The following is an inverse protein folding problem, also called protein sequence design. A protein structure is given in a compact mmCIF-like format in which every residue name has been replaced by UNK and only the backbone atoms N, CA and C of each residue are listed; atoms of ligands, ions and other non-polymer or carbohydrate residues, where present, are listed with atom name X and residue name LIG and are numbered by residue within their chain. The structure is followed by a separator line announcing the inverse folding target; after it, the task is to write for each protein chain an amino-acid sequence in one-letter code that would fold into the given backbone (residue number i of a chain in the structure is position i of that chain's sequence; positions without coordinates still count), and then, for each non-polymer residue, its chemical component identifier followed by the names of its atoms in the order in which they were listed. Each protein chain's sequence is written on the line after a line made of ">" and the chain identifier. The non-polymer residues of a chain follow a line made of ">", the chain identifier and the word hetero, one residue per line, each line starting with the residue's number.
data_IF_707000774453
#
_entry.id   IF_707000774453
#
_cell.length_a   1.000
_cell.length_b   1.000
_cell.length_c   1.000
_cell.angle_alpha   90.00
_cell.angle_beta   90.00
_cell.angle_gamma   90.00
#
_symmetry.space_group_name_H-M   'P 1'
#
loop_
_entity.id
_entity.type
_entity.pdbx_description
1 polymer ?
#
# COMPACT_ATOMS: atom_id res chain seq x y z
N UNK A 1 26.25 -7.17 9.72
CA UNK A 1 25.13 -7.30 8.29
C UNK A 1 24.90 -5.67 8.25
N UNK A 2 24.60 -5.02 7.50
CA UNK A 2 23.94 -3.98 7.20
C UNK A 2 22.40 -3.65 7.06
N UNK A 3 21.68 -2.86 7.66
CA UNK A 3 20.29 -2.64 7.72
C UNK A 3 20.00 -2.49 6.64
N UNK A 4 20.37 -1.74 5.05
CA UNK A 4 20.16 -1.55 4.37
C UNK A 4 20.14 -2.75 3.31
N UNK A 5 21.01 -4.42 3.78
CA UNK A 5 21.29 -5.24 2.93
C UNK A 5 19.82 -6.35 3.17
N UNK A 6 19.53 -6.47 4.79
CA UNK A 6 18.12 -6.99 5.38
C UNK A 6 17.33 -6.30 4.90
N UNK A 7 16.67 -5.28 4.42
CA UNK A 7 15.85 -4.43 4.45
C UNK A 7 15.48 -4.88 3.11
N UNK A 8 16.54 -4.48 1.65
CA UNK A 8 16.38 -4.83 0.45
C UNK A 8 15.81 -6.15 0.24
N UNK A 9 16.13 -7.29 1.25
CA UNK A 9 15.83 -8.59 0.99
C UNK A 9 14.30 -8.95 1.24
N UNK A 10 14.21 -8.33 2.49
CA UNK A 10 12.79 -8.49 2.94
C UNK A 10 11.44 -7.57 2.40
N UNK A 11 11.95 -6.41 1.39
CA UNK A 11 11.51 -5.97 0.73
C UNK A 11 11.20 -6.97 -0.69
N UNK A 12 11.86 -7.51 -1.17
CA UNK A 12 11.95 -8.57 -2.76
C UNK A 12 11.20 -9.78 -1.59
N UNK A 13 11.10 -10.94 -0.66
CA UNK A 13 10.20 -11.38 -0.43
C UNK A 13 10.28 -11.55 1.15
N UNK A 14 9.50 -11.01 1.78
CA UNK A 14 9.58 -10.86 3.70
C UNK A 14 8.83 -12.48 4.20
N UNK A 15 9.13 -13.31 3.41
CA UNK A 15 8.68 -14.75 4.00
C UNK A 15 10.05 -15.34 4.56
N UNK A 16 11.25 -15.13 3.72
CA UNK A 16 12.35 -15.61 3.83
C UNK A 16 12.85 -15.94 5.79
N UNK A 17 12.76 -16.70 6.01
CA UNK A 17 13.38 -17.27 7.55
C UNK A 17 14.51 -16.80 7.69
N UNK A 18 14.65 -16.46 9.21
CA UNK A 18 15.85 -16.05 9.33
C UNK A 18 17.11 -16.19 9.38
N UNK A 19 16.91 -17.70 8.98
CA UNK A 19 18.30 -18.99 8.17
C UNK A 19 18.29 -18.64 7.19
N UNK A 20 17.02 -18.18 6.24
CA UNK A 20 17.76 -18.68 4.82
C UNK A 20 17.93 -16.78 4.43
N UNK A 21 18.04 -15.92 5.23
CA UNK A 21 18.73 -14.62 5.34
C UNK A 21 19.72 -14.38 5.35
N UNK A 22 20.21 -15.55 6.31
CA UNK A 22 21.75 -15.69 7.45
C UNK A 22 22.45 -16.18 6.17
N UNK A 23 21.98 -17.56 5.39
CA UNK A 23 22.90 -17.65 4.90
C UNK A 23 22.80 -17.16 3.53
N UNK A 24 22.34 -16.41 2.99
CA UNK A 24 22.50 -15.47 1.99
C UNK A 24 23.27 -14.45 1.87
N UNK A 25 23.11 -13.85 3.14
CA UNK A 25 24.68 -12.54 3.45
C UNK A 25 25.60 -13.12 4.80
N UNK A 26 25.63 -14.81 4.60
CA UNK A 26 27.01 -14.65 5.31
C UNK A 26 27.35 -14.64 6.98
N UNK A 27 26.06 -14.18 7.48
CA UNK A 27 25.86 -13.81 9.29
C UNK A 27 25.32 -15.18 9.86
N UNK A 28 25.10 -15.11 11.40
CA UNK A 28 24.62 -15.69 12.26
C UNK A 28 23.05 -15.56 12.06
N UNK A 29 22.08 -16.44 12.44
CA UNK A 29 20.75 -16.38 12.68
C UNK A 29 20.39 -15.22 14.10
N UNK A 30 20.97 -15.47 14.69
CA UNK A 30 21.27 -14.38 15.99
C UNK A 30 21.12 -13.09 15.52
N UNK A 31 22.03 -12.67 14.23
CA UNK A 31 22.32 -11.20 14.33
C UNK A 31 21.39 -10.99 13.09
N UNK A 32 20.72 -11.94 12.67
CA UNK A 32 19.74 -11.35 11.32
C UNK A 32 18.18 -11.27 12.48
N UNK A 33 18.18 -11.88 13.25
CA UNK A 33 16.96 -11.79 14.00
C UNK A 33 16.95 -10.74 15.46
N UNK A 34 17.56 -10.16 15.80
CA UNK A 34 18.21 -9.07 16.65
C UNK A 34 17.73 -7.77 15.48
N UNK A 35 18.42 -8.32 14.11
CA UNK A 35 18.46 -6.74 13.24
C UNK A 35 17.07 -6.47 13.05
N UNK A 36 16.03 -7.88 13.06
CA UNK A 36 14.85 -7.44 12.62
C UNK A 36 14.09 -6.47 13.70
N UNK A 37 14.56 -7.49 14.58
CA UNK A 37 13.51 -7.24 16.34
C UNK A 37 13.96 -5.40 16.03
N UNK A 38 15.51 -5.14 15.85
CA UNK A 38 15.35 -3.58 16.05
C UNK A 38 15.19 -3.01 14.86
N UNK A 39 14.90 -3.26 13.87
CA UNK A 39 14.22 -2.45 12.50
C UNK A 39 12.57 -2.19 12.61
N UNK A 40 11.88 -3.20 13.45
CA UNK A 40 10.54 -3.24 13.73
C UNK A 40 10.49 -2.31 14.93
N UNK A 41 11.20 -2.68 15.94
CA UNK A 41 11.25 -1.88 17.41
C UNK A 41 11.33 -0.21 16.92
N UNK A 42 12.30 0.22 16.07
CA UNK A 42 12.45 1.96 15.63
C UNK A 42 11.25 1.80 14.56
N UNK A 43 10.55 1.34 14.16
CA UNK A 43 9.33 1.31 13.00
C UNK A 43 9.34 1.92 12.14
N UNK A 44 11.43 1.57 11.46
CA UNK A 44 11.53 1.11 10.24
C UNK A 44 11.02 -0.12 9.46
N UNK A 45 10.36 -1.14 9.89
CA UNK A 45 9.47 -1.67 9.72
C UNK A 45 8.18 -1.78 10.24
N UNK A 46 7.27 -1.32 9.51
CA UNK A 46 5.77 -0.59 10.13
C UNK A 46 4.97 -2.15 9.82
N UNK A 47 5.55 -3.25 8.95
CA UNK A 47 4.48 -4.02 8.95
C UNK A 47 4.96 -5.22 7.58
N UNK A 48 4.23 -6.35 7.41
CA UNK A 48 4.45 -7.08 6.31
C UNK A 48 3.04 -7.50 5.95
N UNK A 49 2.43 -7.14 4.48
CA UNK A 49 1.93 -7.40 3.55
C UNK A 49 1.95 -8.46 1.95
N UNK A 50 1.07 -9.29 2.01
CA UNK A 50 0.47 -9.66 0.96
C UNK A 50 -0.13 -9.03 -0.03
N UNK A 51 0.92 -9.52 -1.32
CA UNK A 51 0.04 -8.52 -2.39
C UNK A 51 -0.73 -9.94 -3.10
N UNK A 52 -2.13 -9.76 -3.48
CA UNK A 52 -3.15 -10.62 -4.25
C UNK A 52 -3.58 -10.20 -5.11
N UNK A 53 -3.54 -11.23 -6.00
CA UNK A 53 -4.06 -10.84 -7.81
C UNK A 53 -5.79 -11.59 -7.53
N UNK A 54 -6.46 -10.30 -7.32
CA UNK A 54 -8.14 -10.48 -7.27
C UNK A 54 -9.08 -9.69 -7.56
N UNK A 55 -9.26 -9.84 -8.38
CA UNK A 55 -10.50 -9.04 -9.44
C UNK A 55 -11.50 -9.09 -8.36
N UNK A 56 -11.98 -10.26 -7.46
CA UNK A 56 -13.09 -10.37 -6.87
C UNK A 56 -13.05 -9.51 -5.95
N UNK A 57 -12.73 -8.91 -4.98
CA UNK A 57 -12.61 -8.31 -4.10
C UNK A 57 -12.77 -6.56 -4.38
N UNK A 58 -14.31 -6.11 -4.64
CA UNK A 58 -14.68 -4.72 -4.59
C UNK A 58 -13.76 -3.75 -5.31
N UNK A 59 -14.35 -2.85 -5.47
CA UNK A 59 -13.61 -1.85 -5.90
C UNK A 59 -12.71 -0.70 -5.47
N UNK A 60 -11.53 -0.63 -5.94
CA UNK A 60 -10.65 0.46 -5.50
C UNK A 60 -10.54 1.48 -6.53
N UNK A 61 -10.70 3.12 -5.59
CA UNK A 61 -10.47 4.34 -5.93
C UNK A 61 -9.65 4.92 -5.44
N UNK A 62 -8.50 6.08 -6.25
CA UNK A 62 -7.65 7.16 -6.40
C UNK A 62 -8.60 8.33 -5.52
N UNK A 63 -8.55 9.00 -4.93
CA UNK A 63 -9.34 10.34 -4.36
C UNK A 63 -8.39 11.33 -4.17
N UNK A 64 -8.52 12.19 -5.54
CA UNK A 64 -7.56 13.69 -4.69
C UNK A 64 -8.41 14.78 -4.56
N UNK A 65 -7.38 15.16 -3.35
CA UNK A 65 -7.69 16.26 -1.94
C UNK A 65 -7.48 17.36 -2.79
N UNK A 66 -7.90 18.36 -2.96
CA UNK A 66 -7.91 19.59 -2.26
C UNK A 66 -7.68 20.22 -0.95
N UNK A 67 -7.36 21.13 -0.23
CA UNK A 67 -7.36 21.31 0.71
C UNK A 67 -6.88 22.56 1.38
N UNK A 68 -6.85 23.52 2.49
CA UNK A 68 -6.22 24.30 2.67
C UNK A 68 -5.38 24.36 4.47
N UNK A 69 -4.34 24.30 4.06
CA UNK A 69 -3.86 24.15 5.02
C UNK A 69 -4.18 24.45 6.46
N UNK A 70 -3.72 24.18 7.70
CA UNK A 70 -4.16 24.29 8.75
C UNK A 70 -3.25 25.65 9.42
N UNK A 71 -3.42 26.08 10.29
CA UNK A 71 -2.59 27.26 10.94
C UNK A 71 -1.28 26.53 11.72
N UNK A 72 -0.32 26.27 11.84
CA UNK A 72 0.75 25.62 12.46
C UNK A 72 0.54 24.26 12.56
N UNK A 73 -0.35 23.51 11.52
CA UNK A 73 0.33 21.85 11.63
C UNK A 73 -0.32 22.03 9.95
N UNK A 74 -0.33 22.72 8.90
CA UNK A 74 0.05 22.37 7.55
C UNK A 74 -1.05 21.58 7.08
N UNK A 75 -0.71 20.26 6.31
CA UNK A 75 -1.66 19.15 5.95
C UNK A 75 -1.85 18.23 6.89
N UNK A 76 -1.42 17.90 8.18
CA UNK A 76 -1.09 16.57 8.70
C UNK A 76 -2.60 15.88 9.66
N UNK A 77 -2.69 17.10 9.98
CA UNK A 77 -3.83 17.00 11.23
C UNK A 77 -4.94 16.30 10.57
N UNK A 78 -5.11 17.06 8.93
CA UNK A 78 -6.15 16.60 7.91
C UNK A 78 -5.85 15.45 7.22
N UNK A 79 -4.42 15.18 6.73
CA UNK A 79 -3.90 13.82 6.26
C UNK A 79 -4.72 12.66 7.80
N UNK A 80 -4.08 12.87 8.80
CA UNK A 80 -4.23 12.08 10.19
C UNK A 80 -5.85 11.71 10.52
N UNK A 81 -6.10 12.34 10.26
CA UNK A 81 -8.08 12.07 10.22
C UNK A 81 -8.49 11.03 9.08
N UNK A 82 -8.08 11.70 7.58
CA UNK A 82 -8.16 10.92 6.51
C UNK A 82 -7.79 9.49 6.62
N UNK A 83 -6.56 9.38 7.16
CA UNK A 83 -5.96 8.10 7.40
C UNK A 83 -6.36 6.61 8.67
N UNK A 84 -7.20 7.48 9.09
CA UNK A 84 -7.90 6.38 10.51
C UNK A 84 -9.24 6.04 10.11
N UNK A 85 -10.00 6.48 8.52
CA UNK A 85 -11.42 5.45 8.26
C UNK A 85 -10.91 4.59 7.52
N UNK A 86 -11.50 3.42 8.41
CA UNK A 86 -11.43 1.63 7.71
C UNK A 86 -11.22 1.71 6.03
N UNK A 87 -12.26 2.61 5.65
CA UNK A 87 -11.90 2.67 3.86
C UNK A 87 -11.09 3.16 3.44
N UNK A 88 -10.02 3.87 4.07
CA UNK A 88 -8.65 4.30 3.03
C UNK A 88 -7.83 3.20 3.82
N UNK A 89 -6.96 2.97 2.41
CA UNK A 89 -5.66 1.85 2.36
C UNK A 89 -4.15 2.97 2.29
N UNK A 90 -4.15 3.81 1.67
CA UNK A 90 -3.16 5.05 2.11
C UNK A 90 -3.56 6.06 1.63
N UNK A 91 -2.83 7.19 2.54
CA UNK A 91 -2.79 8.78 1.47
C UNK A 91 -1.55 8.98 2.18
N UNK A 92 -1.46 10.08 0.99
CA UNK A 92 -0.27 11.19 0.74
C UNK A 92 -0.65 12.19 0.67
N UNK A 93 0.59 12.17 1.28
CA UNK A 93 0.42 14.64 1.02
C UNK A 93 1.73 14.55 -0.59
N UNK A 94 1.10 15.12 -1.14
CA UNK A 94 1.51 15.49 -2.68
C UNK A 94 1.69 16.68 -3.12
N UNK A 95 2.81 16.64 -3.58
CA UNK A 95 3.34 17.76 -4.87
C UNK A 95 2.23 18.28 -6.49
N UNK A 96 1.76 19.00 -6.43
CA UNK A 96 1.26 19.38 -7.72
C UNK A 96 -0.24 20.16 -7.57
N UNK A 97 -1.05 19.57 -8.84
CA UNK A 97 -2.51 19.92 -8.59
C UNK A 97 -3.27 20.05 -7.68
N UNK A 98 -3.59 18.56 -6.44
CA UNK A 98 -3.71 18.43 -5.43
C UNK A 98 -3.16 18.19 -4.51
N UNK A 99 -3.22 18.38 -3.16
CA UNK A 99 -2.37 17.98 -1.71
C UNK A 99 -2.43 16.82 -1.56
N UNK A 100 -3.60 15.96 -1.33
CA UNK A 100 -3.38 14.94 -0.91
C UNK A 100 -4.22 13.61 -2.20
N UNK A 101 -3.39 12.38 -1.82
CA UNK A 101 -3.99 11.45 -2.68
C UNK A 101 -4.62 10.36 -1.55
N UNK A 102 -5.76 9.83 -1.68
CA UNK A 102 -5.68 9.06 -0.80
C UNK A 102 -6.59 7.98 -1.85
N UNK A 103 -5.66 6.55 -0.99
CA UNK A 103 -7.00 5.29 -1.87
C UNK A 103 -7.53 4.84 -0.75
N UNK A 104 -8.74 4.20 -1.13
CA UNK A 104 -9.72 3.72 -0.91
C UNK A 104 -10.32 1.92 -1.34
N UNK A 105 -10.69 1.27 -0.63
CA UNK A 105 -11.46 -0.09 -1.15
C UNK A 105 -12.48 0.06 -0.43
N UNK A 106 -13.96 -0.85 -1.21
CA UNK A 106 -14.80 -0.95 -1.15
C UNK A 106 -15.42 -1.83 -1.97
N UNK A 107 -16.84 -2.15 -1.51
CA UNK A 107 -17.04 -3.21 -1.72
C UNK A 107 -18.29 -2.86 -3.17
N UNK A 108 -18.44 -2.02 -3.69
CA UNK A 108 -19.04 -1.35 -4.81
C UNK A 108 -19.18 0.12 -5.00
N UNK A 109 -19.09 0.90 -5.66
CA UNK A 109 -19.33 1.95 -6.24
C UNK A 109 -19.74 2.76 -5.39
N UNK A 110 -21.24 2.48 -5.49
CA UNK A 110 -21.88 3.50 -4.25
C UNK A 110 -20.82 3.85 -2.78
N UNK A 111 -20.36 2.15 -2.25
CA UNK A 111 -19.64 2.71 -1.31
C UNK A 111 -18.73 3.64 -1.22
N UNK A 112 -18.05 3.77 -2.26
CA UNK A 112 -17.32 4.38 -2.31
C UNK A 112 -17.36 6.09 -2.68
N UNK A 113 -18.55 6.23 -3.52
CA UNK A 113 -19.48 8.02 -3.40
C UNK A 113 -20.02 8.11 -1.90
N UNK A 114 -20.10 7.10 -1.32
CA UNK A 114 -20.91 7.44 0.28
C UNK A 114 -19.53 8.18 0.90
N UNK A 115 -18.55 6.91 0.87
CA UNK A 115 -17.47 7.52 1.33
C UNK A 115 -16.82 8.94 1.19
N UNK A 116 -16.80 9.36 0.22
CA UNK A 116 -16.37 10.50 -0.42
C UNK A 116 -17.44 11.52 0.15
N UNK A 117 -18.64 11.41 -0.26
CA UNK A 117 -19.67 12.78 0.10
C UNK A 117 -19.73 12.75 1.65
N UNK A 118 -20.16 11.78 2.52
CA UNK A 118 -20.56 12.04 3.94
C UNK A 118 -19.44 12.26 4.77
N UNK A 119 -18.04 11.35 3.91
CA UNK A 119 -17.22 11.40 5.14
C UNK A 119 -16.02 12.24 5.11
N UNK A 120 -15.34 12.00 3.56
CA UNK A 120 -14.34 13.28 3.00
C UNK A 120 -14.81 14.11 2.66
N UNK A 121 -15.61 14.87 1.54
CA UNK A 121 -15.59 16.10 1.44
C UNK A 121 -16.42 16.89 2.52
N UNK A 122 -17.21 16.08 3.70
CA UNK A 122 -17.80 17.00 4.71
C UNK A 122 -16.82 17.47 5.80
N UNK A 123 -14.88 16.70 5.87
CA UNK A 123 -14.05 16.77 6.54
C UNK A 123 -13.69 18.66 6.32
N UNK A 124 -13.80 19.60 7.57
CA UNK A 124 -13.27 21.08 7.94
C UNK A 124 -11.56 21.28 6.82
N UNK A 125 -11.96 21.52 5.85
CA UNK A 125 -10.43 21.87 5.60
C UNK A 125 -10.37 21.75 4.02
N UNK A 126 -11.21 20.36 3.80
CA UNK A 126 -11.39 20.06 2.20
C UNK A 126 -12.63 20.82 1.24
N UNK A 127 -11.73 21.39 0.16
CA UNK A 127 -12.04 22.05 -0.53
C UNK A 127 -13.03 21.66 -1.75
N UNK A 128 -12.05 20.28 -2.49
CA UNK A 128 -12.87 19.81 -3.40
C UNK A 128 -11.91 18.52 -4.13
N UNK A 129 -12.71 17.51 -4.31
CA UNK A 129 -12.24 15.74 -4.35
C UNK A 129 -12.37 15.38 -5.52
N UNK A 130 -11.59 14.66 -6.35
CA UNK A 130 -11.60 13.77 -7.83
C UNK A 130 -11.52 12.47 -7.29
N UNK A 131 -12.49 11.82 -8.46
CA UNK A 131 -12.70 10.06 -7.57
C UNK A 131 -12.32 9.49 -9.11
N UNK A 132 -11.36 8.57 -8.65
CA UNK A 132 -10.77 7.63 -10.24
C UNK A 132 -10.60 6.51 -9.72
N UNK A 133 -11.48 5.71 -10.35
CA UNK A 133 -11.68 4.50 -10.13
C UNK A 133 -10.52 3.17 -11.26
N UNK A 134 -9.96 2.31 -9.76
CA UNK A 134 -8.62 1.80 -10.86
C UNK A 134 -9.65 0.29 -11.72
N UNK A 135 -9.44 0.60 -12.57
CA UNK A 135 -10.21 -0.48 -13.69
C UNK A 135 -9.30 -1.73 -13.99
N UNK A 136 -7.98 -1.60 -13.83
CA UNK A 136 -6.31 -2.68 -14.11
C UNK A 136 -5.44 -2.10 -13.01
N UNK A 137 -4.82 -3.82 -12.82
CA UNK A 137 -3.54 -3.43 -11.99
C UNK A 137 -2.74 -4.24 -13.03
N UNK A 138 -1.76 -3.55 -13.63
CA UNK A 138 -0.48 -4.11 -14.37
C UNK A 138 1.08 -4.32 -13.68
N UNK A 139 1.16 -3.61 -12.85
CA UNK A 139 2.25 -4.25 -11.88
C UNK A 139 1.74 -2.76 -10.39
N UNK A 140 2.26 -3.76 -9.73
CA UNK A 140 2.13 -3.38 -7.80
C UNK A 140 3.28 -3.56 -7.10
N UNK A 141 4.10 -2.61 -6.62
CA UNK A 141 5.35 -2.99 -5.95
C UNK A 141 6.32 -3.78 -6.59
N UNK A 142 6.83 -3.10 -7.82
CA UNK A 142 7.40 -4.57 -8.66
C UNK A 142 6.77 -5.42 -9.25
N UNK A 143 5.97 -6.20 -8.77
CA UNK A 143 5.16 -7.26 -9.33
C UNK A 143 4.28 -6.84 -10.30
N UNK A 144 4.48 -8.16 -11.10
CA UNK A 144 3.99 -7.85 -12.38
C UNK A 144 2.11 -8.84 -11.71
N UNK A 145 1.05 -7.95 -12.83
CA UNK A 145 -0.23 -8.84 -13.06
C UNK A 145 -0.26 -9.11 -14.20
N UNK A 146 0.07 -11.02 -14.59
CA UNK A 146 -0.77 -11.48 -15.77
C UNK A 146 -1.86 -12.15 -15.55
N UNK A 147 -2.52 -12.02 -16.37
CA UNK A 147 -3.44 -12.22 -16.43
C UNK A 147 -4.47 -14.22 -17.21
N UNK A 148 -2.34 -14.45 -17.60
CA UNK A 148 -2.60 -16.02 -17.97
C UNK A 148 -2.32 -17.19 -17.00
N UNK A 149 -3.35 -17.98 -16.24
CA UNK A 149 -2.93 -19.62 -15.80
C UNK A 149 -2.43 -20.02 -17.38
N UNK A 150 -0.62 -20.21 -17.62
CA UNK A 150 -0.58 -21.04 -18.38
C UNK A 150 -0.84 -22.18 -18.58
N UNK A 151 -1.99 -22.15 -19.78
CA UNK A 151 -2.81 -23.82 -19.95
C UNK A 151 -1.60 -24.23 -21.14
N UNK A 152 -0.30 -24.87 -20.18
CA UNK A 152 0.07 -25.99 -20.88
C UNK A 152 -0.71 -27.08 -21.33
N UNK A 153 -1.02 -26.53 -23.04
CA UNK A 153 -1.95 -27.63 -23.96
C UNK A 153 -1.26 -28.61 -23.47
N UNK A 154 -1.66 -29.93 -23.12
CA UNK A 154 -2.03 -31.73 -23.27
C UNK A 154 -1.30 -31.37 -24.85
N UNK A 155 -0.46 -31.41 -25.14
CA UNK A 155 0.06 -32.69 -26.12
C UNK A 155 -0.89 -33.29 -26.84
N UNK A 156 -1.82 -33.83 -26.86
CA UNK A 156 -2.81 -35.32 -27.24
C UNK A 156 -1.73 -35.56 -28.53
N UNK A 157 -0.98 -36.43 -28.49
CA UNK A 157 -0.12 -37.63 -29.26
C UNK A 157 -1.24 -38.34 -30.05
N UNK A 158 -0.79 -38.46 -31.50
CA UNK A 158 -1.85 -38.91 -31.64
C UNK A 158 -1.61 -40.58 -31.90
#
# INVERSE_FOLDING_TARGET
>A
MTEEALLKILETDARLSDQQIADRLGVSVAEVAAERATLEQEGRIVGYQTIVNDDRVGVSAFIEVRCTPERGGGFDRLAERISRFNEVRSCYLMSGGFDLLVQVDAEDLLSVARFVSEKLASLPGVLSTATHFRLKTYKLNGLHFTEEPSYQRISVAP
#
